data_IF_884136450195
#
_entry.id   IF_884136450195
#
_cell.length_a   1.000
_cell.length_b   1.000
_cell.length_c   1.000
_cell.angle_alpha   90.00
_cell.angle_beta   90.00
_cell.angle_gamma   90.00
#
_symmetry.space_group_name_H-M   'P 1'
#
loop_
_entity.id
_entity.type
_entity.pdbx_description
1 polymer ?
#
# COMPACT_ATOMS: atom_id res chain seq x y z
N UNK A 1 -11.23 -11.99 17.33
CA UNK A 1 -10.07 -12.67 17.39
C UNK A 1 -8.07 -11.80 16.35
N UNK A 2 -7.74 -11.91 17.75
CA UNK A 2 -6.41 -10.76 16.87
C UNK A 2 -5.50 -11.59 15.91
N UNK A 3 -5.73 -13.13 15.78
CA UNK A 3 -4.85 -14.20 15.11
C UNK A 3 -4.74 -14.31 14.05
N UNK A 4 -6.24 -13.80 12.90
CA UNK A 4 -6.36 -13.48 12.09
C UNK A 4 -5.67 -12.50 11.03
N UNK A 5 -5.41 -11.04 12.02
CA UNK A 5 -5.02 -9.93 11.47
C UNK A 5 -3.24 -10.27 11.20
N UNK A 6 -2.83 -10.86 11.87
CA UNK A 6 -1.14 -11.35 11.10
C UNK A 6 -0.93 -12.09 10.22
N UNK A 7 -1.84 -12.83 10.60
CA UNK A 7 -1.60 -13.95 9.16
C UNK A 7 -1.91 -13.19 8.20
N UNK A 8 -3.21 -12.08 7.97
CA UNK A 8 -3.30 -11.93 6.97
C UNK A 8 -2.23 -10.69 6.44
N UNK A 9 -1.71 -10.20 7.35
CA UNK A 9 -0.90 -8.97 7.16
C UNK A 9 0.36 -9.65 6.69
N UNK A 10 0.82 -11.12 6.99
CA UNK A 10 2.03 -11.63 6.29
C UNK A 10 1.80 -12.18 4.97
N UNK A 11 0.54 -12.68 4.50
CA UNK A 11 0.29 -13.20 3.24
C UNK A 11 0.15 -12.04 2.24
N UNK A 12 0.01 -10.58 2.63
CA UNK A 12 -0.11 -9.38 1.92
C UNK A 12 1.31 -8.86 1.73
N UNK A 13 1.81 -8.91 2.66
CA UNK A 13 3.48 -8.61 2.26
C UNK A 13 4.68 -9.70 1.40
N UNK A 14 3.70 -10.93 1.41
CA UNK A 14 4.61 -11.86 0.54
C UNK A 14 3.94 -11.90 -0.77
N UNK A 15 3.00 -11.47 -0.65
CA UNK A 15 2.56 -11.21 -2.27
C UNK A 15 2.56 -10.15 -2.71
N UNK A 16 3.18 -8.79 -1.92
CA UNK A 16 4.08 -7.38 -2.43
C UNK A 16 5.65 -7.83 -2.38
N UNK A 17 5.88 -9.02 -2.12
CA UNK A 17 7.41 -9.34 -2.40
C UNK A 17 7.52 -10.04 -3.82
N UNK A 18 6.17 -10.76 -3.83
CA UNK A 18 6.46 -11.23 -5.38
C UNK A 18 6.11 -10.64 -6.67
N UNK A 19 5.71 -9.06 -6.39
CA UNK A 19 5.43 -8.20 -7.50
C UNK A 19 6.65 -7.90 -8.68
N UNK A 20 6.24 -8.15 -9.84
CA UNK A 20 7.23 -7.88 -10.71
C UNK A 20 7.63 -6.53 -10.62
N UNK A 21 9.08 -5.98 -10.92
CA UNK A 21 9.38 -4.84 -10.00
C UNK A 21 9.92 -4.01 -11.78
N UNK A 22 8.84 -2.89 -11.74
CA UNK A 22 8.40 -2.15 -12.80
C UNK A 22 9.35 -1.19 -12.80
N UNK A 23 9.95 -0.32 -11.74
CA UNK A 23 11.22 0.51 -11.46
C UNK A 23 11.53 0.17 -10.05
N UNK A 24 13.30 0.75 -10.36
CA UNK A 24 13.93 0.46 -8.89
C UNK A 24 12.89 1.28 -7.76
N UNK A 25 12.87 0.46 -6.56
CA UNK A 25 12.08 0.45 -4.99
C UNK A 25 10.54 0.58 -5.64
N UNK A 26 9.88 -0.09 -6.80
CA UNK A 26 8.36 -0.11 -6.99
C UNK A 26 8.02 -1.09 -6.02
N UNK A 27 8.21 -2.34 -5.31
CA UNK A 27 8.39 -2.88 -4.32
C UNK A 27 8.09 -2.66 -3.20
N UNK A 28 9.02 -1.44 -2.56
CA UNK A 28 8.87 -0.94 -1.29
C UNK A 28 7.93 0.24 -1.56
N UNK A 29 7.86 0.83 -2.30
CA UNK A 29 6.40 1.79 -2.41
C UNK A 29 5.57 1.10 -1.91
N UNK A 30 5.07 0.12 -2.90
CA UNK A 30 3.32 -0.59 -3.06
C UNK A 30 4.12 -1.30 -1.70
N UNK A 31 4.65 -1.75 -1.28
CA UNK A 31 4.35 -2.51 0.20
C UNK A 31 4.26 -1.19 1.06
N UNK A 32 5.23 -0.33 1.49
CA UNK A 32 5.26 0.95 2.42
C UNK A 32 3.32 1.58 2.04
N UNK A 33 2.90 1.76 0.93
CA UNK A 33 1.38 1.94 0.85
C UNK A 33 0.50 1.33 1.57
N UNK A 34 0.49 -0.24 1.86
CA UNK A 34 -0.13 -1.04 1.65
C UNK A 34 0.10 -1.39 3.36
N UNK A 35 1.28 -0.82 3.70
CA UNK A 35 1.68 -0.87 5.51
C UNK A 35 1.05 0.15 5.97
N UNK A 36 0.64 1.35 5.28
CA UNK A 36 0.15 2.90 5.89
C UNK A 36 -1.29 2.44 5.62
N UNK A 37 -2.11 1.75 5.17
CA UNK A 37 -3.28 1.08 4.81
C UNK A 37 -3.93 0.82 6.04
N UNK A 38 -3.23 -0.55 6.69
CA UNK A 38 -3.22 -1.31 7.40
C UNK A 38 -3.36 -0.61 8.51
N UNK A 39 -2.52 0.63 9.25
CA UNK A 39 -2.34 1.33 9.94
C UNK A 39 -3.16 2.03 10.20
N UNK A 40 -3.74 2.45 8.87
CA UNK A 40 -5.09 3.47 8.78
C UNK A 40 -6.87 2.56 9.27
N UNK A 41 -6.51 1.40 8.73
CA UNK A 41 -7.75 0.72 9.14
C UNK A 41 -7.52 0.29 11.18
N UNK A 42 -6.49 0.16 11.43
CA UNK A 42 -6.27 -0.39 12.72
C UNK A 42 -6.63 0.81 13.74
N UNK A 43 -6.31 2.55 13.20
CA UNK A 43 -6.89 3.45 13.52
C UNK A 43 -8.16 4.05 13.49
N UNK A 44 -8.48 3.64 12.40
CA UNK A 44 -10.31 3.43 12.12
C UNK A 44 -10.76 2.87 13.21
N UNK A 45 -10.90 1.22 13.57
CA UNK A 45 -11.16 0.56 14.21
C UNK A 45 -11.11 1.01 15.91
N UNK A 46 -10.80 2.20 16.10
CA UNK A 46 -10.64 3.00 17.23
C UNK A 46 -11.42 4.24 17.18
N UNK A 47 -10.82 4.71 16.02
CA UNK A 47 -12.13 6.03 15.77
C UNK A 47 -12.79 6.27 14.76
N UNK A 48 -14.07 6.08 14.60
CA UNK A 48 -14.62 6.23 13.11
C UNK A 48 -14.67 7.00 12.09
N UNK A 49 -13.22 7.38 11.58
CA UNK A 49 -12.93 8.58 10.98
C UNK A 49 -12.99 7.82 9.44
N UNK A 50 -13.46 8.85 8.86
CA UNK A 50 -13.59 8.45 7.11
C UNK A 50 -12.37 8.06 6.59
N UNK A 51 -11.94 6.57 6.58
CA UNK A 51 -10.70 6.13 6.34
C UNK A 51 -10.75 5.55 4.65
N UNK A 52 -11.60 5.38 4.08
CA UNK A 52 -11.91 5.59 2.78
C UNK A 52 -11.78 6.61 2.09
N UNK A 53 -11.75 7.89 2.17
CA UNK A 53 -10.84 9.12 1.79
C UNK A 53 -9.25 8.92 1.62
N UNK A 54 -8.86 8.22 3.25
CA UNK A 54 -7.06 8.51 3.43
C UNK A 54 -6.70 7.60 2.51
N UNK A 55 -7.13 6.26 2.34
CA UNK A 55 -7.01 5.34 1.45
C UNK A 55 -7.05 5.74 0.00
N UNK A 56 -7.85 6.35 -0.52
CA UNK A 56 -8.18 6.51 -1.84
C UNK A 56 -7.19 7.46 -1.88
N UNK A 57 -6.63 9.08 -1.11
CA UNK A 57 -5.56 9.92 -1.54
C UNK A 57 -4.15 9.24 -1.43
N UNK A 58 -4.16 7.97 -0.94
CA UNK A 58 -2.58 6.88 -0.91
C UNK A 58 -2.29 6.09 -1.61
N UNK A 59 -3.21 5.54 -2.52
CA UNK A 59 -3.60 4.90 -3.80
C UNK A 59 -3.41 5.85 -4.55
N UNK A 60 -4.29 7.19 -4.71
CA UNK A 60 -4.32 7.98 -5.47
C UNK A 60 -2.77 8.64 -5.95
N UNK A 61 -1.51 8.48 -4.62
CA UNK A 61 -0.50 9.19 -4.73
C UNK A 61 0.17 8.04 -5.15
N UNK A 62 0.31 7.14 -5.00
CA UNK A 62 1.07 5.98 -5.44
C UNK A 62 1.16 6.22 -6.63
N UNK A 63 -0.20 5.66 -7.28
CA UNK A 63 -0.55 5.61 -8.73
C UNK A 63 0.10 6.80 -9.46
N UNK A 64 -0.04 8.37 -8.93
CA UNK A 64 0.06 9.17 -9.93
C UNK A 64 2.05 8.97 -9.80
N UNK A 65 2.53 8.37 -8.61
CA UNK A 65 4.24 8.07 -7.98
C UNK A 65 4.72 7.10 -9.52
N UNK A 66 3.63 6.18 -9.75
CA UNK A 66 4.01 5.26 -10.84
C UNK A 66 4.03 5.68 -12.12
N UNK A 67 2.59 6.64 -12.74
CA UNK A 67 2.81 7.05 -14.17
C UNK A 67 4.30 7.90 -14.16
N UNK A 68 4.73 8.98 -13.40
CA UNK A 68 5.64 9.66 -13.27
C UNK A 68 7.07 9.13 -13.37
N UNK A 69 7.15 7.54 -13.26
CA UNK A 69 8.35 6.93 -12.82
C UNK A 69 8.35 5.89 -14.51
N UNK A 70 7.33 5.35 -14.72
CA UNK A 70 6.86 5.00 -16.06
C UNK A 70 7.33 5.65 -16.86
N UNK A 71 7.02 6.94 -17.13
CA UNK A 71 7.40 7.83 -18.03
C UNK A 71 8.75 8.49 -17.95
N UNK A 72 9.15 8.67 -17.48
CA UNK A 72 10.74 8.73 -16.98
C UNK A 72 11.63 7.47 -17.76
N UNK A 73 11.56 6.52 -17.61
CA UNK A 73 11.99 5.27 -18.30
C UNK A 73 11.69 5.05 -19.83
N UNK A 74 10.76 6.29 -20.64
CA UNK A 74 10.50 5.74 -22.03
C UNK A 74 10.96 7.01 -22.66
N UNK A 75 12.06 8.06 -22.17
CA UNK A 75 12.45 9.16 -22.79
C UNK A 75 14.10 9.60 -22.33
#
# INVERSE_FOLDING_TARGET
MPWNDRKIISIILKECDGLEERFDGYRKEVTAAVADILQYERQHRVSATNIQKKINDKCNATARLLLSKTKKDRS
#
